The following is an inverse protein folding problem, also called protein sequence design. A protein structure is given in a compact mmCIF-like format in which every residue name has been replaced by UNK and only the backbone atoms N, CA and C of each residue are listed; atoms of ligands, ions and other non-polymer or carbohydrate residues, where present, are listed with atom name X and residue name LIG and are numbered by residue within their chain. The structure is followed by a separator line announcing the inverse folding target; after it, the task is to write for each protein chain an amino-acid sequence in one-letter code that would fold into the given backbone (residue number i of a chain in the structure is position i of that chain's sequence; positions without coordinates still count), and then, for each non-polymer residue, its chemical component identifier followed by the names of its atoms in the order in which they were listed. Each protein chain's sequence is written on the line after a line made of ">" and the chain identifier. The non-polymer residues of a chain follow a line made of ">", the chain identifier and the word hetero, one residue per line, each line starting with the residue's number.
data_IF_023117217293
#
_entry.id   IF_023117217293
#
_cell.length_a   1.000
_cell.length_b   1.000
_cell.length_c   1.000
_cell.angle_alpha   90.00
_cell.angle_beta   90.00
_cell.angle_gamma   90.00
#
_symmetry.space_group_name_H-M   'P 1'
#
loop_
_entity.id
_entity.type
_entity.pdbx_description
1 polymer ?
#
# COMPACT_ATOMS: atom_id res chain seq x y z
N UNK A 1 -14.65 -2.31 -9.11
CA UNK A 1 -13.66 -1.42 -8.71
C UNK A 1 -12.34 -1.42 -9.81
N UNK A 2 -12.22 -0.01 -9.92
CA UNK A 2 -11.24 0.33 -11.02
C UNK A 2 -9.72 -0.17 -10.43
N UNK A 3 -9.04 -0.83 -11.97
CA UNK A 3 -7.59 -1.35 -11.26
C UNK A 3 -6.87 -0.04 -11.50
N UNK A 4 -7.25 0.97 -11.60
CA UNK A 4 -6.15 1.87 -11.33
C UNK A 4 -6.21 1.75 -9.41
N UNK A 5 -7.53 1.88 -8.83
CA UNK A 5 -7.16 1.74 -7.00
C UNK A 5 -6.64 0.84 -6.68
N UNK A 6 -6.66 -0.16 -7.45
CA UNK A 6 -5.65 -1.23 -7.09
C UNK A 6 -3.99 -1.36 -7.16
N UNK A 7 -3.49 -0.41 -8.15
CA UNK A 7 -2.08 -0.10 -8.29
C UNK A 7 -1.99 1.41 -6.94
N UNK A 8 -3.07 2.02 -6.93
CA UNK A 8 -2.84 3.13 -6.03
C UNK A 8 -2.57 2.48 -3.78
N UNK A 9 -3.31 1.22 -4.15
CA UNK A 9 -3.18 0.33 -3.02
C UNK A 9 -1.57 -0.19 -2.66
N UNK A 10 -1.36 -0.66 -3.86
CA UNK A 10 0.43 -0.96 -3.78
C UNK A 10 1.34 0.39 -3.79
N UNK A 11 1.09 1.45 -4.27
CA UNK A 11 1.68 2.75 -3.63
C UNK A 11 1.34 3.37 -1.80
N UNK A 12 0.11 3.09 -1.97
CA UNK A 12 -0.37 2.80 -0.48
C UNK A 12 0.57 1.87 0.18
N UNK A 13 0.63 0.87 0.43
CA UNK A 13 1.56 -0.09 1.21
C UNK A 13 3.22 0.51 0.99
N UNK A 14 3.68 0.93 -0.27
CA UNK A 14 5.37 0.95 -0.10
C UNK A 14 5.48 2.44 0.77
N UNK A 15 3.98 3.56 0.82
CA UNK A 15 4.15 4.31 1.61
C UNK A 15 4.00 4.24 3.06
N UNK A 16 3.25 3.46 2.80
CA UNK A 16 3.21 2.62 4.66
C UNK A 16 4.47 2.14 5.20
N UNK A 17 5.44 1.34 4.61
CA UNK A 17 6.47 0.89 4.72
C UNK A 17 7.73 2.04 4.62
N UNK A 18 7.61 2.93 4.09
CA UNK A 18 9.02 3.93 4.10
C UNK A 18 8.32 4.88 5.33
N UNK A 19 7.19 5.34 5.99
CA UNK A 19 6.52 5.91 6.72
C UNK A 19 6.51 7.43 6.38
N UNK A 20 5.75 7.28 5.09
CA UNK A 20 5.40 8.32 4.42
C UNK A 20 6.43 9.04 3.30
N UNK A 21 7.10 8.47 2.76
CA UNK A 21 8.64 8.76 1.94
C UNK A 21 7.43 8.95 0.63
N UNK A 22 8.33 10.34 -0.08
CA UNK A 22 8.08 10.13 -1.21
C UNK A 22 8.27 9.36 -2.42
N UNK A 23 6.89 8.27 -3.12
CA UNK A 23 7.41 7.64 -4.03
C UNK A 23 7.98 7.81 -5.15
N UNK A 24 8.08 9.53 -5.51
CA UNK A 24 8.17 10.00 -7.22
C UNK A 24 9.46 11.09 -7.16
N UNK A 25 9.84 11.21 -5.78
CA UNK A 25 10.64 12.41 -5.54
C UNK A 25 11.70 12.48 -6.56
N UNK A 26 12.16 10.94 -7.25
CA UNK A 26 13.32 11.12 -7.60
C UNK A 26 13.52 11.26 -10.01
N UNK A 27 11.93 11.43 -9.54
CA UNK A 27 10.99 11.89 -10.97
C UNK A 27 10.76 12.90 -10.99
N UNK A 28 11.87 14.26 -11.92
CA UNK A 28 11.42 15.46 -12.12
C UNK A 28 9.94 15.64 -12.99
N UNK A 29 9.63 14.67 -13.46
CA UNK A 29 8.35 14.96 -14.46
C UNK A 29 7.71 13.95 -14.68
N UNK A 30 6.41 14.51 -14.87
CA UNK A 30 5.20 12.93 -14.88
C UNK A 30 5.44 12.18 -16.27
N UNK A 31 6.36 12.64 -17.32
CA UNK A 31 6.91 12.04 -18.54
C UNK A 31 7.94 11.08 -17.91
N UNK A 32 8.84 11.40 -17.41
CA UNK A 32 9.56 9.97 -16.88
C UNK A 32 9.16 9.24 -16.03
N UNK A 33 8.03 9.66 -14.69
CA UNK A 33 7.57 8.36 -14.12
C UNK A 33 6.85 7.76 -14.54
N UNK A 34 5.97 8.26 -16.32
CA UNK A 34 5.24 7.19 -16.74
C UNK A 34 6.36 6.10 -17.99
N UNK A 35 7.45 6.87 -18.42
CA UNK A 35 8.51 6.17 -19.04
C UNK A 35 9.22 4.80 -17.89
N UNK A 36 9.47 5.60 -16.93
CA UNK A 36 9.95 4.54 -16.20
C UNK A 36 8.75 2.69 -15.61
N UNK A 37 7.73 3.46 -15.43
CA UNK A 37 6.71 2.31 -15.18
C UNK A 37 6.67 1.17 -16.61
N UNK A 38 6.29 2.27 -18.02
CA UNK A 38 6.25 1.58 -19.17
C UNK A 38 7.53 0.64 -19.19
N UNK A 39 8.66 0.72 -19.28
CA UNK A 39 10.40 0.09 -19.27
C UNK A 39 10.25 -1.22 -18.17
N UNK A 40 8.54 -1.36 -16.97
CA UNK A 40 8.81 -2.80 -16.32
C UNK A 40 9.62 -2.19 -14.88
N UNK A 41 9.65 -0.91 -15.17
CA UNK A 41 10.32 -0.19 -13.51
C UNK A 41 9.11 0.00 -12.58
N UNK A 42 10.08 -0.81 -11.53
CA UNK A 42 8.97 -0.33 -10.47
C UNK A 42 9.64 -0.08 -8.45
N UNK A 43 8.96 0.67 -8.11
CA UNK A 43 9.24 1.07 -7.24
C UNK A 43 9.92 0.00 -5.80
N UNK A 44 11.22 -0.13 -4.73
CA UNK A 44 11.89 -0.89 -4.72
C UNK A 44 11.70 -1.34 -3.43
N UNK A 45 11.69 -2.40 -2.88
CA UNK A 45 10.75 -3.21 -1.43
C UNK A 45 11.41 -2.28 -0.60
N UNK A 46 10.80 -2.02 0.14
CA UNK A 46 11.16 -0.92 1.48
C UNK A 46 11.92 -1.70 3.03
N UNK A 47 13.07 -0.99 3.39
CA UNK A 47 13.73 -2.37 4.20
C UNK A 47 12.65 -3.22 5.56
N UNK A 48 12.21 -2.20 5.99
CA UNK A 48 11.54 -3.05 6.87
C UNK A 48 9.69 -4.12 6.25
N UNK A 49 9.66 -3.83 5.05
CA UNK A 49 8.75 -4.48 4.88
C UNK A 49 8.74 -6.03 4.49
N UNK A 50 7.69 -6.86 4.84
CA UNK A 50 7.69 -8.02 4.83
C UNK A 50 7.73 -8.77 3.62
N UNK A 51 8.42 -9.85 3.29
CA UNK A 51 8.57 -10.39 1.69
C UNK A 51 7.02 -10.86 1.39
N UNK A 52 5.80 -11.39 2.18
CA UNK A 52 3.99 -11.40 1.63
C UNK A 52 4.13 -10.09 1.61
N UNK A 53 4.13 -9.46 2.38
CA UNK A 53 3.43 -8.02 1.99
C UNK A 53 4.02 -7.36 0.63
N UNK A 54 5.37 -7.58 0.60
CA UNK A 54 5.82 -7.14 -1.15
C UNK A 54 5.76 -7.84 -1.88
N UNK A 55 5.12 -9.06 -1.44
CA UNK A 55 4.42 -9.85 -2.69
C UNK A 55 3.09 -9.57 -3.30
N UNK A 56 2.20 -9.14 -2.23
CA UNK A 56 1.15 -8.21 -2.17
C UNK A 56 1.60 -6.81 -3.46
N UNK A 57 1.87 -6.15 -2.31
CA UNK A 57 2.67 -4.99 -3.46
C UNK A 57 3.06 -5.16 -4.82
N UNK A 58 4.05 -5.99 -5.06
CA UNK A 58 4.38 -6.31 -6.79
C UNK A 58 3.18 -6.69 -7.37
N UNK A 59 2.09 -7.51 -6.83
CA UNK A 59 0.83 -7.57 -7.78
C UNK A 59 0.00 -6.72 -7.91
N UNK A 60 -0.34 -5.41 -7.19
CA UNK A 60 -0.36 -4.62 -7.91
C UNK A 60 -0.26 -4.06 -8.83
N UNK A 61 1.15 -4.08 -9.32
CA UNK A 61 1.16 -3.19 -10.15
C UNK A 61 2.14 -4.20 -11.36
N UNK A 62 1.39 -5.53 -11.58
CA UNK A 62 0.93 -6.05 -12.44
C UNK A 62 0.85 -5.53 -14.01
N UNK A 63 1.21 -5.74 -15.13
CA UNK A 63 1.09 -4.88 -16.41
C UNK A 63 0.08 -4.86 -16.69
N UNK A 64 -0.98 -5.91 -17.16
CA UNK A 64 -2.08 -6.35 -17.39
C UNK A 64 -3.36 -5.72 -16.21
N UNK A 65 -4.23 -4.95 -16.59
CA UNK A 65 -5.15 -4.47 -15.20
C UNK A 65 -5.69 -5.69 -14.55
N UNK A 66 -5.87 -6.73 -15.71
CA UNK A 66 -6.87 -8.12 -15.59
C UNK A 66 -6.13 -8.99 -14.57
N UNK A 67 -4.46 -8.79 -14.33
CA UNK A 67 -3.76 -9.85 -13.55
C UNK A 67 -3.58 -9.22 -12.63
N UNK A 68 -4.34 -8.03 -12.14
CA UNK A 68 -4.20 -7.38 -10.77
C UNK A 68 -5.43 -8.43 -10.07
N UNK A 69 -4.97 -8.47 -8.78
CA UNK A 69 -5.84 -8.93 -7.22
C UNK A 69 -7.04 -8.13 -7.35
N UNK A 70 -8.18 -8.55 -6.94
CA UNK A 70 -9.54 -7.83 -6.63
C UNK A 70 -9.14 -7.38 -4.91
N UNK A 71 -9.61 -6.78 -4.62
CA UNK A 71 -9.60 -5.98 -3.31
C UNK A 71 -10.30 -7.02 -1.99
N UNK A 72 -10.75 -7.80 -2.63
CA UNK A 72 -11.71 -9.11 -1.95
C UNK A 72 -10.29 -9.92 -1.69
N UNK A 73 -9.73 -10.42 -2.62
CA UNK A 73 -8.12 -10.75 -2.83
C UNK A 73 -6.93 -10.40 -1.62
N UNK A 74 -7.19 -8.88 -2.59
CA UNK A 74 -6.13 -7.74 -1.46
C UNK A 74 -6.27 -8.43 0.03
N UNK A 75 -7.78 -7.90 0.77
CA UNK A 75 -8.33 -7.94 1.84
C UNK A 75 -7.95 -9.43 2.54
N UNK A 76 -8.05 -10.64 2.42
CA UNK A 76 -7.59 -11.74 2.44
C UNK A 76 -5.95 -12.17 2.66
N UNK A 77 -4.96 -11.67 1.80
CA UNK A 77 -3.94 -11.79 1.43
C UNK A 77 -3.36 -11.34 2.62
N UNK A 78 -3.80 -9.54 2.79
CA UNK A 78 -3.29 -8.69 4.24
C UNK A 78 -3.33 -9.12 5.32
N UNK A 79 -5.14 -9.60 5.18
CA UNK A 79 -5.35 -9.99 6.36
C UNK A 79 -4.45 -11.36 7.27
N UNK A 80 -3.98 -12.37 6.02
CA UNK A 80 -3.63 -13.77 6.48
C UNK A 80 -1.96 -13.01 6.90
N UNK A 81 -1.21 -12.14 5.98
CA UNK A 81 -0.20 -11.51 6.67
C UNK A 81 -0.19 -11.24 7.85
N UNK A 82 -1.32 -10.65 8.42
CA UNK A 82 -1.25 -10.02 9.90
C UNK A 82 -1.74 -10.80 10.78
N UNK A 83 -2.81 -11.62 10.48
CA UNK A 83 -2.55 -12.71 11.47
C UNK A 83 -1.04 -13.63 12.11
N UNK A 84 -0.35 -14.16 10.98
CA UNK A 84 0.73 -14.35 11.11
C UNK A 84 2.18 -13.32 12.09
N UNK A 85 2.11 -12.11 11.48
CA UNK A 85 2.61 -11.09 11.96
C UNK A 85 2.53 -10.22 13.15
N UNK A 86 1.20 -10.36 13.88
CA UNK A 86 0.77 -9.99 15.07
C UNK A 86 -0.87 -10.64 15.28
N UNK A 87 -1.10 -11.78 15.82
CA UNK A 87 -1.65 -12.69 15.93
C UNK A 87 -3.00 -11.91 16.92
N UNK A 88 -2.54 -10.70 17.97
CA UNK A 88 -3.97 -10.33 18.65
C UNK A 88 -4.54 -9.04 17.40
N UNK A 89 -3.75 -8.57 16.02
CA UNK A 89 -4.33 -7.19 15.63
C UNK A 89 -5.99 -7.42 15.26
N UNK A 90 -6.68 -8.70 14.65
CA UNK A 90 -7.71 -9.57 14.47
C UNK A 90 -8.58 -9.72 15.60
N UNK A 91 -8.28 -9.56 16.54
CA UNK A 91 -8.92 -9.86 17.58
C UNK A 91 -9.59 -8.24 18.55
N UNK A 92 -8.68 -6.69 17.62
CA UNK A 92 -9.52 -5.82 17.60
C UNK A 92 -10.43 -5.79 17.06
N UNK A 93 -11.61 -5.13 17.65
CA UNK A 93 -12.50 -4.28 17.03
C UNK A 93 -12.63 -3.21 16.29
N UNK A 94 -12.57 -3.36 14.73
CA UNK A 94 -12.52 -2.03 14.15
C UNK A 94 -11.13 -1.67 14.30
N UNK A 95 -10.51 -2.05 13.77
CA UNK A 95 -9.11 -1.55 13.67
C UNK A 95 -8.55 0.32 13.00
N UNK A 96 -9.85 0.52 12.08
CA UNK A 96 -9.56 1.81 11.40
C UNK A 96 -10.46 2.89 12.58
N UNK A 97 -10.78 2.24 13.70
CA UNK A 97 -11.49 3.53 14.87
C UNK A 97 -10.09 3.99 15.34
N UNK A 98 -8.90 3.21 15.73
CA UNK A 98 -7.76 3.63 16.11
C UNK A 98 -7.02 4.64 15.61
N UNK A 99 -7.04 4.77 14.51
CA UNK A 99 -6.87 6.18 13.81
C UNK A 99 -7.36 7.25 13.58
N UNK A 100 -8.74 6.82 13.20
CA UNK A 100 -9.59 7.98 13.46
C UNK A 100 -9.73 8.63 14.78
N UNK A 101 -10.02 7.89 15.79
CA UNK A 101 -9.84 8.38 17.27
C UNK A 101 -8.81 9.23 17.77
N UNK A 102 -7.63 8.78 16.82
CA UNK A 102 -6.29 9.96 17.00
C UNK A 102 -6.37 11.17 16.35
N UNK A 103 -6.87 11.31 15.28
CA UNK A 103 -7.04 12.22 14.60
C UNK A 103 -7.79 13.84 14.91
N UNK A 104 -8.99 13.33 15.95
CA UNK A 104 -9.97 14.25 16.33
C UNK A 104 -9.07 14.95 17.49
N UNK A 105 -7.99 14.68 17.54
CA UNK A 105 -7.41 15.49 18.97
C UNK A 105 -6.64 16.71 18.25
N UNK A 106 -6.69 17.20 17.19
CA UNK A 106 -6.43 18.48 16.74
C UNK A 106 -7.23 19.91 16.22
N UNK A 107 -8.49 19.87 16.83
CA UNK A 107 -9.31 21.08 16.46
C UNK A 107 -9.48 21.54 17.90
N UNK A 108 -8.44 21.47 19.07
CA UNK A 108 -8.59 23.00 20.60
C UNK A 108 -7.35 23.73 19.71
N UNK A 109 -7.53 24.61 18.97
CA UNK A 109 -6.61 26.34 18.91
C UNK A 109 -6.93 26.52 17.57
N UNK A 110 -7.88 27.72 17.39
CA UNK A 110 -8.38 28.21 16.59
C UNK A 110 -9.62 27.60 15.44
#
# INVERSE_FOLDING_TARGET
>A
MFQSDVWSYGILLWELFTLGDDPFKEFETADKLTSFYESGGRLPKPAFMPDDMSSIMSQCWLEDPTDRPTFSMLKKMTESVLRVTNPQVMNAPNTMKFFWFKSTEVHHIV
#
